data_IF_674823795637
#
_entry.id   IF_674823795637
#
_cell.length_a   1.000
_cell.length_b   1.000
_cell.length_c   1.000
_cell.angle_alpha   90.00
_cell.angle_beta   90.00
_cell.angle_gamma   90.00
#
_symmetry.space_group_name_H-M   'P 1'
#
loop_
_entity.id
_entity.type
_entity.pdbx_description
1 polymer ?
#
# COMPACT_ATOMS: atom_id res chain seq x y z
N UNK A 1 -17.99 -14.64 -6.00
CA UNK A 1 -17.86 -13.39 -5.31
C UNK A 1 -17.02 -12.27 -5.91
N UNK A 2 -18.42 -11.28 -6.03
CA UNK A 2 -18.17 -10.28 -7.05
C UNK A 2 -16.95 -9.34 -6.64
N UNK A 3 -15.91 -9.52 -7.04
CA UNK A 3 -14.83 -8.94 -6.81
C UNK A 3 -15.37 -7.24 -7.46
N UNK A 4 -15.40 -6.33 -7.02
CA UNK A 4 -16.03 -5.09 -7.58
C UNK A 4 -14.77 -4.36 -8.42
N UNK A 5 -14.61 -5.02 -9.71
CA UNK A 5 -13.76 -4.38 -10.85
C UNK A 5 -14.43 -4.20 -11.75
N UNK A 6 -15.70 -3.59 -11.81
CA UNK A 6 -16.44 -3.36 -13.04
C UNK A 6 -17.07 -1.67 -13.39
N UNK A 7 -16.44 -1.44 -14.82
CA UNK A 7 -17.46 -0.29 -15.39
C UNK A 7 -17.39 1.20 -15.11
N UNK A 8 -15.68 1.69 -14.59
CA UNK A 8 -15.53 3.07 -14.36
C UNK A 8 -16.04 3.53 -13.50
N UNK A 9 -16.42 2.43 -12.14
CA UNK A 9 -17.11 3.26 -11.02
C UNK A 9 -16.07 3.87 -9.98
N UNK A 10 -16.70 4.97 -9.58
CA UNK A 10 -15.28 6.95 -8.79
C UNK A 10 -14.93 5.83 -7.77
N UNK A 11 -15.71 4.44 -7.25
CA UNK A 11 -15.27 3.81 -5.95
C UNK A 11 -13.60 3.44 -6.05
N UNK A 12 -13.22 3.53 -7.31
CA UNK A 12 -11.81 2.99 -7.86
C UNK A 12 -10.77 3.65 -7.27
N UNK A 13 -10.68 4.84 -7.19
CA UNK A 13 -10.25 6.27 -6.30
C UNK A 13 -9.92 5.47 -4.71
N UNK A 14 -10.71 5.09 -4.34
CA UNK A 14 -10.17 4.69 -3.11
C UNK A 14 -9.13 3.36 -2.78
N UNK A 15 -9.36 2.97 -4.04
CA UNK A 15 -7.95 1.72 -3.63
C UNK A 15 -6.68 2.68 -3.20
N UNK A 16 -6.29 1.78 -1.90
CA UNK A 16 -5.17 2.31 -1.50
C UNK A 16 -3.65 2.64 -2.36
N UNK A 17 -3.70 1.42 -3.08
CA UNK A 17 -2.58 1.51 -3.86
C UNK A 17 -2.44 3.16 -4.98
N UNK A 18 -3.45 3.68 -5.25
CA UNK A 18 -3.53 4.75 -5.87
C UNK A 18 -3.56 5.80 -4.74
N UNK A 19 -4.29 5.91 -3.94
CA UNK A 19 -3.80 6.48 -2.62
C UNK A 19 -2.18 6.92 -2.21
N UNK A 20 -1.68 5.98 -2.32
CA UNK A 20 -0.28 5.62 -1.87
C UNK A 20 0.56 6.01 -2.99
N UNK A 21 0.70 5.70 -4.54
CA UNK A 21 0.98 6.38 -5.32
C UNK A 21 0.90 7.60 -5.47
N UNK A 22 -0.51 8.35 -5.44
CA UNK A 22 -0.61 10.00 -5.13
C UNK A 22 0.63 10.72 -3.64
N UNK A 23 -0.14 9.71 -2.78
CA UNK A 23 1.04 10.58 -1.44
C UNK A 23 2.73 10.24 -1.98
N UNK A 24 2.64 9.15 -2.22
CA UNK A 24 4.85 8.96 -2.89
C UNK A 24 5.22 10.64 -3.98
N UNK A 25 4.13 10.50 -4.51
CA UNK A 25 4.25 11.83 -6.14
C UNK A 25 3.84 12.94 -5.30
N UNK A 26 3.09 13.56 -4.37
CA UNK A 26 3.35 14.51 -3.20
C UNK A 26 4.53 14.78 -2.70
N UNK A 27 4.83 13.31 -1.53
CA UNK A 27 5.96 13.30 -0.80
C UNK A 27 7.38 14.05 -1.73
N UNK A 28 7.44 13.20 -2.92
CA UNK A 28 8.19 13.60 -3.96
C UNK A 28 8.59 15.12 -4.21
N UNK A 29 7.62 15.95 -4.32
CA UNK A 29 7.20 17.14 -5.36
C UNK A 29 7.82 18.07 -4.10
N UNK A 30 7.35 17.98 -2.57
CA UNK A 30 7.40 19.08 -1.24
C UNK A 30 8.48 18.20 -0.94
N UNK A 31 9.33 17.00 -0.95
CA UNK A 31 10.55 16.19 -0.69
C UNK A 31 10.60 15.83 0.72
N UNK A 32 9.33 15.67 0.85
CA UNK A 32 9.04 15.00 2.47
C UNK A 32 9.04 13.61 2.53
N UNK A 33 10.50 13.10 3.01
CA UNK A 33 10.40 11.52 3.21
C UNK A 33 9.65 11.03 4.19
N UNK A 34 9.02 11.76 5.11
CA UNK A 34 7.89 10.96 6.02
C UNK A 34 7.13 10.22 5.69
N UNK A 35 6.25 11.36 4.41
CA UNK A 35 5.08 10.73 3.64
C UNK A 35 5.25 10.30 2.85
N UNK A 36 6.41 9.36 1.98
CA UNK A 36 6.48 8.36 1.12
C UNK A 36 6.92 7.20 2.28
N UNK A 37 7.93 7.47 3.03
CA UNK A 37 8.31 6.43 3.96
C UNK A 37 6.66 5.95 4.68
N UNK A 38 5.70 6.70 4.91
CA UNK A 38 4.40 6.03 5.52
C UNK A 38 3.39 5.58 4.46
N UNK A 39 3.58 6.14 3.18
CA UNK A 39 2.81 4.83 1.79
C UNK A 39 3.66 3.79 1.91
N UNK A 40 4.80 3.69 1.96
CA UNK A 40 5.41 2.65 1.87
C UNK A 40 4.87 1.41 2.91
N UNK A 41 5.20 2.14 4.11
CA UNK A 41 4.40 1.18 5.03
C UNK A 41 3.42 0.73 5.11
N UNK A 42 2.39 1.11 4.33
CA UNK A 42 0.82 0.99 3.68
C UNK A 42 1.23 -0.19 3.01
N UNK A 43 1.61 0.24 1.92
CA UNK A 43 1.84 -0.62 0.71
C UNK A 43 2.47 -1.58 0.80
N UNK A 44 3.72 -1.91 1.48
CA UNK A 44 4.81 -3.04 0.92
C UNK A 44 4.49 -4.59 1.22
N UNK A 45 3.43 -4.51 2.25
CA UNK A 45 3.37 -6.06 2.53
C UNK A 45 1.93 -6.73 1.59
N UNK A 46 0.68 -5.31 1.57
CA UNK A 46 -0.53 -5.59 1.02
C UNK A 46 0.19 -5.73 -0.81
N UNK A 47 1.08 -5.23 -1.42
CA UNK A 47 1.78 -5.43 -2.61
C UNK A 47 2.44 -6.43 -2.82
N UNK A 48 3.49 -6.67 -1.79
CA UNK A 48 3.90 -7.70 -2.23
C UNK A 48 3.19 -8.94 -2.28
N UNK A 49 1.98 -9.39 -1.36
CA UNK A 49 1.29 -10.15 -1.76
C UNK A 49 0.04 -10.79 -2.87
N UNK A 50 0.13 -9.35 -3.60
CA UNK A 50 -0.58 -9.00 -4.80
C UNK A 50 0.21 -9.97 -5.99
N UNK A 51 1.79 -9.59 -5.37
CA UNK A 51 2.29 -9.78 -6.72
C UNK A 51 2.84 -10.88 -6.84
N UNK A 52 3.11 -11.52 -5.57
CA UNK A 52 2.97 -13.00 -5.72
C UNK A 52 2.22 -13.69 -6.04
N UNK A 53 0.68 -13.68 -6.15
CA UNK A 53 -0.49 -13.99 -6.16
C UNK A 53 -0.33 -13.94 -7.70
N UNK A 54 -0.30 -12.47 -8.52
CA UNK A 54 0.30 -12.23 -9.61
C UNK A 54 0.92 -13.11 -10.61
N UNK A 55 1.95 -13.28 -9.84
CA UNK A 55 3.03 -14.33 -10.27
C UNK A 55 2.69 -15.78 -10.55
N UNK A 56 1.98 -16.61 -9.45
CA UNK A 56 1.70 -17.32 -9.01
C UNK A 56 0.80 -17.74 -10.37
N UNK A 57 -0.37 -17.34 -10.70
CA UNK A 57 -1.48 -17.28 -12.06
C UNK A 57 -0.65 -17.19 -13.34
N UNK A 58 0.16 -16.78 -13.34
CA UNK A 58 1.02 -16.06 -14.63
C UNK A 58 1.62 -17.42 -15.01
N UNK A 59 2.20 -18.58 -13.94
CA UNK A 59 3.27 -19.63 -13.99
C UNK A 59 2.18 -21.03 -13.96
N UNK A 60 1.01 -21.01 -12.91
CA UNK A 60 0.57 -22.23 -12.51
C UNK A 60 -1.29 -21.93 -12.99
N UNK A 61 -1.36 -20.72 -13.68
CA UNK A 61 -2.62 -20.16 -13.95
C UNK A 61 -3.60 -20.65 -12.83
N UNK A 62 -3.44 -19.97 -11.65
CA UNK A 62 -3.88 -20.26 -10.60
C UNK A 62 -3.50 -19.07 -9.57
N UNK A 63 -4.14 -18.43 -8.62
CA UNK A 63 -4.13 -17.10 -7.77
C UNK A 63 -3.94 -18.24 -6.21
N UNK A 64 -3.11 -18.01 -5.36
CA UNK A 64 -2.54 -18.30 -3.97
C UNK A 64 -3.43 -18.02 -3.23
N UNK A 65 -4.04 -16.26 -2.98
CA UNK A 65 -4.70 -15.62 -2.46
C UNK A 65 -6.13 -15.60 -2.71
N UNK A 66 -6.36 -15.38 -3.86
CA UNK A 66 -7.28 -14.86 -4.83
C UNK A 66 -7.28 -12.79 -5.19
N UNK A 67 -5.84 -12.34 -4.25
CA UNK A 67 -6.25 -10.85 -4.40
C UNK A 67 -5.40 -10.22 -6.05
N UNK A 68 -5.48 -11.05 -6.73
CA UNK A 68 -4.83 -10.75 -8.43
C UNK A 68 -6.20 -11.31 -9.11
N UNK A 69 -7.13 -12.04 -8.54
CA UNK A 69 -8.14 -12.26 -9.71
C UNK A 69 -8.96 -11.35 -10.60
N UNK A 70 -9.53 -10.40 -10.02
CA UNK A 70 -10.01 -9.37 -10.49
C UNK A 70 -9.17 -8.81 -11.59
N UNK A 71 -7.59 -9.36 -11.58
CA UNK A 71 -6.91 -8.71 -12.91
C UNK A 71 -7.07 -9.07 -14.03
N UNK A 72 -7.28 -10.37 -13.62
CA UNK A 72 -7.16 -11.83 -15.27
C UNK A 72 -8.91 -11.99 -15.56
N UNK A 73 -9.96 -11.42 -14.37
CA UNK A 73 -11.23 -11.12 -14.98
C UNK A 73 -11.84 -10.25 -15.96
N UNK A 74 -12.89 -9.86 -16.67
CA UNK A 74 -13.51 -9.38 -17.99
C UNK A 74 -13.18 -7.61 -17.00
N UNK A 75 -12.39 -7.01 -17.26
CA UNK A 75 -11.67 -6.06 -16.39
C UNK A 75 -11.25 -5.49 -17.91
N UNK A 76 -11.36 -3.79 -18.29
CA UNK A 76 -11.22 -3.15 -19.21
C UNK A 76 -9.53 -3.04 -19.55
N UNK A 77 -8.94 -2.85 -20.70
CA UNK A 77 -7.50 -2.92 -20.87
C UNK A 77 -6.98 -1.82 -19.90
N UNK A 78 -7.39 -0.42 -19.79
CA UNK A 78 -6.77 0.34 -18.98
C UNK A 78 -7.08 0.36 -17.52
N UNK A 79 -8.03 -0.34 -17.04
CA UNK A 79 -8.14 -0.82 -15.69
C UNK A 79 -6.50 -1.72 -15.19
N UNK A 80 -6.51 -2.85 -16.23
CA UNK A 80 -5.69 -3.57 -16.35
C UNK A 80 -3.74 -2.87 -16.34
N UNK A 81 -3.89 -1.76 -17.17
CA UNK A 81 -2.69 -1.24 -17.36
C UNK A 81 -2.44 -0.03 -16.35
N UNK A 82 -3.54 0.39 -15.44
CA UNK A 82 -2.91 0.93 -14.66
C UNK A 82 -2.69 0.01 -13.40
N UNK A 83 -3.54 -1.09 -12.75
CA UNK A 83 -3.25 -2.13 -12.20
C UNK A 83 -1.80 -2.89 -12.13
N UNK A 84 -0.98 -2.80 -13.34
CA UNK A 84 0.49 -2.86 -13.12
C UNK A 84 1.23 -2.31 -12.71
N UNK A 85 0.79 -0.98 -12.17
CA UNK A 85 1.48 -0.09 -11.09
C UNK A 85 2.20 -0.95 -9.69
N UNK A 86 1.01 -2.06 -9.27
CA UNK A 86 1.27 -2.78 -7.92
C UNK A 86 2.83 -2.86 -8.11
N UNK A 87 3.24 -3.88 -9.68
CA UNK A 87 4.71 -4.52 -9.51
C UNK A 87 5.90 -3.39 -9.58
N UNK A 88 5.88 -2.02 -9.54
CA UNK A 88 6.73 -1.50 -9.44
C UNK A 88 6.23 -0.19 -8.35
N UNK A 89 5.50 -0.07 -7.96
CA UNK A 89 5.31 0.40 -6.82
C UNK A 89 6.17 0.93 -5.33
N UNK A 90 6.38 -0.60 -5.06
CA UNK A 90 7.52 -0.41 -3.99
C UNK A 90 8.98 -0.07 -4.35
N UNK A 91 9.78 -0.62 -5.54
CA UNK A 91 11.02 0.07 -6.21
C UNK A 91 10.79 1.42 -6.33
N UNK A 92 9.60 2.06 -6.74
CA UNK A 92 9.41 3.28 -7.09
C UNK A 92 9.82 4.10 -5.82
N UNK A 93 8.84 3.91 -4.30
CA UNK A 93 9.01 4.39 -3.70
C UNK A 93 10.11 4.50 -2.88
N UNK A 94 10.96 3.45 -2.78
CA UNK A 94 12.21 3.06 -1.87
C UNK A 94 13.21 3.60 -3.12
N UNK A 95 13.04 4.05 -4.50
CA UNK A 95 13.89 4.60 -5.10
C UNK A 95 13.73 6.35 -4.61
N UNK A 96 12.39 6.39 -4.88
CA UNK A 96 11.50 8.02 -3.61
C UNK A 96 12.28 8.71 -2.52
N UNK A 97 12.64 7.77 -1.44
CA UNK A 97 12.54 7.63 -0.51
C UNK A 97 14.08 7.89 -0.33
N UNK A 98 14.92 7.14 -0.96
CA UNK A 98 16.67 7.26 -1.24
C UNK A 98 17.15 9.06 -2.01
N UNK A 99 16.48 8.95 -2.71
CA UNK A 99 16.48 10.42 -3.69
C UNK A 99 15.86 11.63 -2.90
N UNK A 100 15.14 11.55 -1.95
CA UNK A 100 14.47 12.52 -0.63
C UNK A 100 15.08 12.65 0.42
N UNK A 101 16.07 11.85 0.73
CA UNK A 101 16.71 11.08 1.99
C UNK A 101 17.55 12.62 2.68
N UNK A 102 18.35 13.04 2.66
CA UNK A 102 19.03 14.45 2.49
C UNK A 102 18.08 15.48 3.61
N UNK A 103 16.62 15.30 2.79
CA UNK A 103 15.84 16.42 4.11
C UNK A 103 14.99 15.70 4.79
N UNK A 104 15.63 14.88 5.34
CA UNK A 104 15.16 13.98 5.75
C UNK A 104 14.87 14.18 7.44
N UNK A 105 14.20 14.98 8.04
CA UNK A 105 14.02 15.08 9.36
C UNK A 105 14.03 13.68 9.98
N UNK A 106 14.52 13.37 11.06
CA UNK A 106 14.57 12.00 12.04
C UNK A 106 12.71 11.67 12.20
N UNK A 107 13.00 10.51 11.22
CA UNK A 107 12.04 9.58 10.65
C UNK A 107 10.95 9.16 12.04
N UNK A 108 10.47 10.46 12.62
CA UNK A 108 9.66 9.35 13.98
C UNK A 108 8.18 9.18 14.00
N UNK A 109 7.62 9.72 12.72
CA UNK A 109 6.45 9.71 13.42
C UNK A 109 5.66 9.02 11.62
N UNK A 110 6.63 8.20 10.86
CA UNK A 110 5.59 7.91 9.64
C UNK A 110 4.62 7.21 10.04
N UNK A 111 4.79 6.01 10.29
CA UNK A 111 3.62 5.00 11.36
C UNK A 111 2.44 5.49 11.71
N UNK A 112 2.81 7.01 12.04
CA UNK A 112 1.37 7.43 12.92
C UNK A 112 0.56 8.28 11.10
N UNK A 113 1.54 8.56 9.81
CA UNK A 113 0.59 9.18 9.25
C UNK A 113 -0.07 8.16 8.31
N UNK A 114 0.40 6.72 8.34
CA UNK A 114 0.51 5.85 8.10
C UNK A 114 -1.30 4.98 8.58
N UNK A 115 -1.59 5.22 9.97
CA UNK A 115 -2.15 4.75 11.16
C UNK A 115 -3.50 5.66 10.77
N UNK A 116 -3.58 7.30 10.34
CA UNK A 116 -4.07 8.24 10.53
C UNK A 116 -4.44 8.21 9.50
N UNK A 117 -4.09 7.72 8.16
CA UNK A 117 -4.66 8.06 6.79
C UNK A 117 -5.44 6.54 6.61
N UNK A 118 -5.21 5.51 7.27
CA UNK A 118 -5.55 3.71 6.96
C UNK A 118 -7.15 4.56 8.00
N UNK A 119 -7.04 4.94 8.80
CA UNK A 119 -8.06 5.01 9.63
C UNK A 119 -8.93 5.99 9.37
N UNK A 120 -8.82 7.06 8.99
CA UNK A 120 -9.35 7.74 7.45
C UNK A 120 -10.62 7.43 6.29
N UNK A 121 -9.32 6.44 5.64
CA UNK A 121 -10.02 5.61 4.72
C UNK A 121 -11.21 4.62 5.23
N UNK A 122 -11.07 3.98 6.08
CA UNK A 122 -11.38 3.28 6.88
C UNK A 122 -13.27 3.68 7.27
N UNK A 123 -12.76 4.78 7.82
CA UNK A 123 -14.35 5.95 7.64
C UNK A 123 -15.23 6.26 6.67
N UNK A 124 -14.06 6.70 5.68
CA UNK A 124 -14.69 7.20 4.69
C UNK A 124 -15.53 6.11 3.68
N UNK A 125 -14.61 4.44 3.43
CA UNK A 125 -15.25 3.67 3.00
C UNK A 125 -16.69 3.30 3.78
N UNK A 126 -16.66 3.34 5.30
CA UNK A 126 -17.34 2.83 5.45
C UNK A 126 -19.03 3.47 5.97
N UNK A 127 -18.95 4.83 5.38
CA UNK A 127 -20.12 5.52 5.22
C UNK A 127 -20.48 5.83 3.80
N UNK A 128 -19.16 5.47 2.83
CA UNK A 128 -19.33 5.60 1.26
C UNK A 128 -19.91 4.63 0.80
N UNK A 129 -19.28 3.63 0.62
CA UNK A 129 -19.10 2.32 -0.23
C UNK A 129 -19.92 1.30 0.66
N UNK A 130 -20.50 0.46 -0.14
CA UNK A 130 -21.48 -0.75 -0.09
C UNK A 130 -20.60 -1.85 -0.23
N UNK A 131 -20.88 -3.03 0.75
CA UNK A 131 -20.67 -3.90 1.03
C UNK A 131 -19.55 -4.79 0.02
N UNK A 132 -20.87 -4.93 -1.15
CA UNK A 132 -20.81 -5.70 -2.29
C UNK A 132 -19.35 -5.42 -2.81
N UNK A 133 -18.63 -4.18 -2.70
CA UNK A 133 -17.80 -3.54 -3.85
C UNK A 133 -16.02 -4.01 -2.76
N UNK A 134 -16.33 -4.25 -1.42
CA UNK A 134 -15.68 -4.28 -0.88
C UNK A 134 -13.76 -3.62 -0.56
N UNK A 135 -13.98 -2.55 -1.10
CA UNK A 135 -12.73 -2.26 -1.65
C UNK A 135 -11.38 -1.67 -0.46
N UNK A 136 -10.30 -2.23 -0.54
CA UNK A 136 -9.31 -2.59 0.92
C UNK A 136 -9.49 -3.37 1.71
N UNK A 137 -10.83 -4.17 1.31
CA UNK A 137 -11.13 -5.31 2.63
C UNK A 137 -12.03 -4.87 3.48
N UNK A 138 -12.46 -3.98 3.62
CA UNK A 138 -12.84 -3.07 5.19
C UNK A 138 -14.24 -3.30 5.73
N UNK A 139 -14.96 -4.37 4.93
CA UNK A 139 -16.11 -5.13 5.18
C UNK A 139 -15.94 -6.40 5.52
N UNK A 140 -15.32 -7.10 4.88
CA UNK A 140 -14.78 -8.46 5.49
C UNK A 140 -13.49 -8.66 4.39
N UNK A 141 -13.23 -10.10 5.00
CA UNK A 141 -11.38 -10.20 4.56
C UNK A 141 -11.63 -10.34 2.62
N UNK A 142 -10.85 -10.10 2.31
CA UNK A 142 -10.40 -10.42 0.39
C UNK A 142 -9.75 -11.85 0.27
N UNK A 143 -9.41 -12.32 1.51
CA UNK A 143 -9.23 -13.94 1.53
C UNK A 143 -10.03 -14.96 2.19
N UNK A 144 -10.81 -15.44 1.14
CA UNK A 144 -12.25 -16.14 0.95
C UNK A 144 -11.92 -17.33 2.72
N UNK A 145 -11.42 -17.52 3.12
CA UNK A 145 -11.05 -18.54 4.37
C UNK A 145 -10.82 -17.96 5.37
N UNK A 146 -10.65 -16.18 5.68
CA UNK A 146 -10.11 -15.81 6.72
C UNK A 146 -10.67 -14.57 7.36
N UNK A 147 -12.16 -14.96 7.87
CA UNK A 147 -13.35 -13.93 8.29
C UNK A 147 -13.67 -13.62 9.73
N UNK A 148 -12.76 -13.41 10.61
CA UNK A 148 -12.33 -12.97 12.26
C UNK A 148 -14.21 -12.37 12.23
N UNK A 149 -14.84 -12.78 13.22
CA UNK A 149 -15.41 -11.72 14.37
C UNK A 149 -15.10 -11.29 14.94
N UNK A 150 -15.28 -9.68 15.72
CA UNK A 150 -15.47 -9.05 14.93
C UNK A 150 -14.58 -7.93 14.17
N UNK A 151 -15.00 -8.15 12.55
CA UNK A 151 -14.37 -8.12 11.92
C UNK A 151 -13.37 -6.91 11.49
N UNK A 152 -14.27 -5.67 11.99
CA UNK A 152 -13.47 -4.78 11.85
C UNK A 152 -12.34 -4.27 12.80
N UNK A 153 -12.34 -4.77 14.07
CA UNK A 153 -11.51 -5.10 14.91
C UNK A 153 -10.20 -5.86 14.36
N UNK A 154 -10.07 -6.74 14.17
CA UNK A 154 -9.28 -7.51 12.78
C UNK A 154 -8.74 -7.02 12.29
N UNK A 155 -9.20 -6.04 11.24
CA UNK A 155 -8.91 -5.20 10.32
C UNK A 155 -7.72 -4.10 11.05
N UNK A 156 -8.30 -3.65 12.08
CA UNK A 156 -7.01 -2.44 12.70
C UNK A 156 -6.10 -3.37 13.00
N UNK A 157 -6.27 -4.71 13.51
CA UNK A 157 -5.28 -5.61 14.01
C UNK A 157 -4.26 -5.79 12.90
N UNK A 158 -4.88 -5.91 11.73
CA UNK A 158 -3.81 -6.57 10.67
C UNK A 158 -2.97 -5.52 10.18
N UNK A 159 -4.05 -4.12 9.64
CA UNK A 159 -3.08 -3.26 9.50
C UNK A 159 -2.03 -2.23 10.36
N UNK A 160 -2.67 -2.31 11.73
CA UNK A 160 -1.66 -2.36 12.71
C UNK A 160 -0.03 -2.91 12.55
N UNK A 161 -0.22 -4.14 12.41
CA UNK A 161 0.79 -5.06 12.13
C UNK A 161 1.88 -4.89 11.21
N UNK A 162 0.97 -4.36 10.11
CA UNK A 162 2.16 -4.37 8.86
C UNK A 162 2.12 -3.07 8.65
N UNK A 163 1.85 -1.82 9.26
CA UNK A 163 2.71 -0.28 9.23
C UNK A 163 3.84 -0.53 10.14
N UNK A 164 3.67 -1.53 11.33
CA UNK A 164 4.93 -1.49 11.88
C UNK A 164 5.60 -2.46 11.80
N UNK A 165 5.56 -3.59 11.56
CA UNK A 165 6.35 -4.71 10.54
C UNK A 165 7.22 -3.65 9.67
N UNK A 166 6.61 -3.43 8.87
CA UNK A 166 7.18 -2.53 7.64
C UNK A 166 8.25 -1.01 7.88
N UNK A 167 7.60 -0.52 9.10
CA UNK A 167 7.91 0.78 9.64
C UNK A 167 9.67 0.22 10.28
N UNK A 168 9.39 -0.82 10.72
CA UNK A 168 10.34 -2.27 11.54
C UNK A 168 11.72 -2.13 10.41
N UNK A 169 10.82 -2.61 9.32
CA UNK A 169 12.39 -3.17 8.41
C UNK A 169 13.09 -1.96 7.19
N UNK A 170 12.49 -1.24 7.29
CA UNK A 170 12.70 0.22 6.55
C UNK A 170 13.76 1.03 7.21
N UNK A 171 12.83 1.01 8.99
CA UNK A 171 13.90 1.81 9.91
C UNK A 171 15.93 1.19 9.81
N UNK A 172 15.50 -0.51 9.97
CA UNK A 172 16.90 -1.19 9.98
C UNK A 172 17.39 -1.28 8.61
N UNK A 173 16.60 -0.81 7.39
CA UNK A 173 17.86 -1.18 6.03
C UNK A 173 18.74 0.00 6.15
N UNK A 174 19.67 -0.34 5.41
CA UNK A 174 21.00 0.39 5.25
C UNK A 174 20.96 1.75 4.50
N UNK A 175 19.65 1.55 3.69
CA UNK A 175 18.97 2.63 2.94
C UNK A 175 18.56 4.43 3.98
N UNK A 176 18.50 3.35 5.00
CA UNK A 176 18.37 4.66 6.03
C UNK A 176 19.69 4.97 6.90
N UNK A 177 20.48 3.93 7.19
CA UNK A 177 21.81 3.81 8.06
C UNK A 177 22.55 4.62 6.83
N UNK A 178 23.12 4.77 5.75
CA UNK A 178 24.20 5.42 5.01
C UNK A 178 23.68 6.62 4.80
N UNK A 179 22.52 7.46 4.44
CA UNK A 179 22.12 8.91 4.47
C UNK A 179 22.78 9.68 5.48
N UNK A 180 22.65 9.08 6.97
CA UNK A 180 23.64 9.85 8.05
C UNK A 180 25.16 10.20 8.22
N UNK A 181 25.94 9.17 7.37
CA UNK A 181 26.87 9.09 7.64
C UNK A 181 27.50 10.24 6.34
N UNK A 182 26.68 10.57 4.98
CA UNK A 182 27.24 11.30 4.28
C UNK A 182 26.94 12.58 4.23
N UNK A 183 25.85 12.76 5.23
CA UNK A 183 25.41 14.01 5.47
C UNK A 183 26.24 14.70 6.72
N UNK A 184 26.86 14.18 7.75
CA UNK A 184 27.88 13.98 8.50
C UNK A 184 29.75 14.70 7.84
N UNK A 185 30.04 13.78 6.52
CA UNK A 185 31.07 14.62 5.86
C UNK A 185 30.49 15.24 5.01
N UNK A 186 29.78 16.22 4.66
CA UNK A 186 30.02 17.13 3.95
C UNK A 186 29.68 18.72 4.89
N UNK A 187 29.67 18.69 6.74
CA UNK A 187 29.65 19.96 7.42
C UNK A 187 31.09 19.37 7.70
N UNK A 188 32.29 18.50 7.74
CA UNK A 188 33.66 18.84 8.37
C UNK A 188 34.35 19.47 6.55
#
# INVERSE_FOLDING_TARGET
MGYGVLKGESMLVFWICYIGMIGIGLGCIIKNGELILSQLNILTIPLILWDIDFISFLITKQTIFGLADYFFEESSIMARMISLEHLFLIPLGVLALYLVKNKLNKRKNAWKISLIELTLLFIVLKIISISDKNVNCVFYSCIPYINPEPYALWWFVTVFLIVFLTDFIYKKSKIFISGNKNAQQKLQ
#
